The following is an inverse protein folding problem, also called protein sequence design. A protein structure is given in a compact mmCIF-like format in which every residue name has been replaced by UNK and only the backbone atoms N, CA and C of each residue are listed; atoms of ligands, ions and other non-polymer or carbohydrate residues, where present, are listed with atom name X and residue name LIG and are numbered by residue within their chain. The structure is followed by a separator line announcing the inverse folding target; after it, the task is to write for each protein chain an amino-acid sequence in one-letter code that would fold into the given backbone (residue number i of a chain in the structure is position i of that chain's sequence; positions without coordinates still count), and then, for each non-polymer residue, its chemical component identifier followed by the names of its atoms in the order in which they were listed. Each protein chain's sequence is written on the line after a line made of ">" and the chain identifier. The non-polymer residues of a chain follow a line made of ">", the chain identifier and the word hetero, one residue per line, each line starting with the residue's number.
data_IF_365653644739
#
_entry.id   IF_365653644739
#
_cell.length_a   1.000
_cell.length_b   1.000
_cell.length_c   1.000
_cell.angle_alpha   90.00
_cell.angle_beta   90.00
_cell.angle_gamma   90.00
#
_symmetry.space_group_name_H-M   'P 1'
#
loop_
_entity.id
_entity.type
_entity.pdbx_description
1 polymer ?
#
# COMPACT_ATOMS: atom_id res chain seq x y z
N UNK A 1 -9.40 -18.92 35.24
CA UNK A 1 -9.94 -17.44 35.21
C UNK A 1 -9.22 -16.66 34.48
N UNK A 2 -10.36 -15.57 33.80
CA UNK A 2 -10.02 -15.70 32.41
C UNK A 2 -8.97 -14.12 33.27
N UNK A 3 -7.73 -14.10 32.66
CA UNK A 3 -6.68 -13.15 33.13
C UNK A 3 -6.97 -11.42 32.88
N UNK A 4 -7.49 -10.79 33.30
CA UNK A 4 -8.14 -9.67 32.83
C UNK A 4 -7.08 -8.49 33.14
N UNK A 5 -6.98 -7.86 32.07
CA UNK A 5 -5.97 -6.99 31.50
C UNK A 5 -6.40 -5.36 31.56
N UNK A 6 -5.60 -4.58 32.48
CA UNK A 6 -6.25 -3.37 32.16
C UNK A 6 -6.04 -2.35 30.94
N UNK A 7 -6.24 -1.31 30.66
CA UNK A 7 -5.90 -0.68 29.25
C UNK A 7 -4.93 -0.26 28.79
N UNK A 8 -4.15 0.37 30.41
CA UNK A 8 -2.85 1.30 30.03
C UNK A 8 -1.71 0.35 29.97
N UNK A 9 -1.87 -1.46 30.64
CA UNK A 9 -1.17 -2.30 30.14
C UNK A 9 -0.95 -2.55 29.02
N UNK A 10 -2.37 -2.75 28.47
CA UNK A 10 -1.94 -3.13 26.87
C UNK A 10 -1.12 -2.20 26.01
N UNK A 11 -1.88 -0.96 26.02
CA UNK A 11 -1.47 0.46 25.73
C UNK A 11 0.06 0.05 25.72
N UNK A 12 0.67 0.12 26.78
CA UNK A 12 2.36 -0.39 27.00
C UNK A 12 2.25 -1.40 26.00
N UNK A 13 1.93 -2.54 26.04
CA UNK A 13 2.82 -3.66 25.75
C UNK A 13 2.53 -3.70 24.07
N UNK A 14 1.69 -3.02 23.16
CA UNK A 14 1.70 -2.89 21.84
C UNK A 14 2.13 -1.43 21.24
N UNK A 15 2.66 -0.85 22.47
CA UNK A 15 3.09 0.69 21.58
C UNK A 15 1.92 1.36 21.38
N UNK A 16 1.04 2.00 21.47
CA UNK A 16 -0.40 2.30 21.27
C UNK A 16 -1.19 3.22 22.39
N UNK A 17 -1.50 4.20 21.95
CA UNK A 17 -2.17 4.93 23.04
C UNK A 17 -3.72 4.36 23.37
N UNK A 18 -4.05 4.55 24.82
CA UNK A 18 -5.04 3.98 25.14
C UNK A 18 -6.38 4.51 24.56
N UNK A 19 -6.38 5.57 24.12
CA UNK A 19 -7.23 6.21 23.28
C UNK A 19 -7.35 5.08 21.34
N UNK A 20 -6.21 4.70 21.56
CA UNK A 20 -6.01 3.79 19.93
C UNK A 20 -7.34 2.45 20.20
N UNK A 21 -6.42 1.76 21.73
CA UNK A 21 -7.86 0.78 22.26
C UNK A 21 -9.51 1.28 22.05
N UNK A 22 -9.36 2.35 22.50
CA UNK A 22 -10.94 2.94 22.60
C UNK A 22 -11.65 3.25 21.08
N UNK A 23 -10.71 3.49 20.40
CA UNK A 23 -11.23 3.76 18.49
C UNK A 23 -11.50 2.37 18.24
N UNK A 24 -10.63 1.35 18.21
CA UNK A 24 -10.89 -0.07 17.75
C UNK A 24 -11.99 -0.69 18.45
N UNK A 25 -11.94 -0.13 19.83
CA UNK A 25 -13.65 -0.73 20.07
C UNK A 25 -15.27 0.02 19.80
N UNK A 26 -14.89 0.97 19.39
CA UNK A 26 -15.94 2.23 18.96
C UNK A 26 -15.83 1.68 17.27
N UNK A 27 -15.23 1.24 16.90
CA UNK A 27 -14.88 0.82 15.15
C UNK A 27 -15.47 -0.53 15.43
N UNK A 28 -15.85 -1.55 16.44
CA UNK A 28 -16.04 -2.81 16.23
C UNK A 28 -15.29 -3.19 16.32
N UNK A 29 -13.87 -3.12 15.97
CA UNK A 29 -13.01 -3.67 15.20
C UNK A 29 -12.46 -5.45 16.37
N UNK A 30 -12.70 -5.24 17.87
CA UNK A 30 -12.51 -6.02 18.90
C UNK A 30 -14.15 -6.18 19.28
N UNK A 31 -14.26 -7.91 20.09
CA UNK A 31 -15.55 -7.80 20.80
C UNK A 31 -16.03 -6.97 21.48
N UNK A 32 -16.94 -6.96 22.09
CA UNK A 32 -17.92 -6.15 23.35
C UNK A 32 -17.29 -6.17 24.30
N UNK A 33 -16.69 -5.56 25.29
CA UNK A 33 -15.76 -5.22 26.55
C UNK A 33 -16.70 -5.11 27.41
N UNK A 34 -16.60 -6.62 28.38
CA UNK A 34 -17.40 -6.20 29.67
C UNK A 34 -17.04 -4.82 30.48
N UNK A 35 -17.70 -4.46 31.28
CA UNK A 35 -17.45 -3.38 32.04
C UNK A 35 -17.63 -3.71 33.79
N UNK A 36 -16.68 -3.38 34.33
CA UNK A 36 -16.59 -4.12 35.76
C UNK A 36 -17.88 -2.73 36.83
N UNK A 37 -17.89 -3.32 37.74
CA UNK A 37 -19.36 -2.48 38.61
C UNK A 37 -18.44 -0.88 38.94
N UNK A 38 -17.72 -0.97 38.63
CA UNK A 38 -16.94 0.72 38.74
C UNK A 38 -16.22 1.20 37.74
N UNK A 39 -17.45 0.71 36.37
CA UNK A 39 -17.55 1.28 35.12
C UNK A 39 -16.11 1.32 34.00
N UNK A 40 -15.02 0.62 34.77
CA UNK A 40 -14.17 0.22 33.57
C UNK A 40 -14.17 -0.79 33.06
N UNK A 41 -13.40 -1.04 31.83
CA UNK A 41 -13.39 -1.74 30.86
C UNK A 41 -12.29 -2.54 31.19
N UNK A 42 -12.87 -4.18 31.09
CA UNK A 42 -11.59 -5.12 31.30
C UNK A 42 -11.53 -6.01 29.80
N UNK A 43 -10.56 -6.02 29.68
CA UNK A 43 -9.99 -6.28 28.46
C UNK A 43 -9.89 -8.05 28.84
N UNK A 44 -9.98 -8.89 27.84
CA UNK A 44 -9.20 -10.72 28.02
C UNK A 44 -8.78 -10.96 27.25
N UNK A 45 -8.12 -12.23 27.51
CA UNK A 45 -7.04 -13.02 26.16
C UNK A 45 -7.41 -12.81 24.59
N UNK A 46 -8.76 -12.88 24.41
CA UNK A 46 -9.78 -12.56 23.03
C UNK A 46 -9.33 -11.52 22.63
N UNK A 47 -9.76 -10.12 23.29
CA UNK A 47 -9.32 -8.49 22.99
C UNK A 47 -7.75 -8.46 23.10
N UNK A 48 -6.88 -8.83 23.46
CA UNK A 48 -5.70 -9.07 23.34
C UNK A 48 -5.28 -9.06 21.95
N UNK A 49 -5.88 -10.36 21.46
CA UNK A 49 -5.12 -11.27 20.49
C UNK A 49 -5.89 -10.36 18.92
N UNK A 50 -7.22 -9.84 19.34
CA UNK A 50 -7.47 -8.98 18.26
C UNK A 50 -6.80 -7.42 18.63
N UNK A 51 -6.33 -7.19 19.15
CA UNK A 51 -5.56 -5.81 18.96
C UNK A 51 -3.88 -5.97 18.85
N UNK A 52 -3.44 -7.01 19.26
CA UNK A 52 -2.07 -7.55 18.93
C UNK A 52 -2.11 -7.81 17.10
N UNK A 53 -3.48 -8.49 16.41
CA UNK A 53 -3.53 -9.01 15.29
C UNK A 53 -3.50 -7.35 14.02
N UNK A 54 -4.27 -6.55 14.99
CA UNK A 54 -4.89 -5.08 14.78
C UNK A 54 -3.19 -4.19 13.96
N UNK A 55 -2.50 -4.14 15.55
CA UNK A 55 -1.30 -3.54 15.36
C UNK A 55 -0.47 -4.61 14.38
N UNK A 56 -0.37 -5.57 14.07
CA UNK A 56 0.66 -6.34 13.46
C UNK A 56 0.14 -6.57 11.75
N UNK A 57 -0.91 -6.25 11.63
CA UNK A 57 -1.39 -6.06 10.17
C UNK A 57 -1.50 -4.84 9.72
N UNK A 58 -2.23 -3.68 10.54
CA UNK A 58 -2.68 -2.43 9.98
C UNK A 58 -1.44 -2.02 9.00
N UNK A 59 -0.11 -2.25 9.57
CA UNK A 59 0.97 -1.54 8.89
C UNK A 59 0.80 -2.18 7.52
N UNK A 60 1.37 -3.44 7.23
CA UNK A 60 1.48 -4.23 5.92
C UNK A 60 -0.06 -4.25 4.82
N UNK A 61 -1.17 -4.36 5.65
CA UNK A 61 -2.19 -4.04 4.85
C UNK A 61 -3.18 -3.50 4.66
N UNK A 62 -2.59 -2.16 5.76
CA UNK A 62 -3.40 -0.86 5.97
C UNK A 62 -4.56 -1.41 6.69
N UNK A 63 -5.10 -0.06 7.54
CA UNK A 63 -6.18 -0.27 8.12
C UNK A 63 -7.95 -0.56 7.50
N UNK A 64 -8.17 -0.20 6.50
CA UNK A 64 -9.17 -0.39 5.73
C UNK A 64 -9.39 -1.91 5.73
N UNK A 65 -8.54 -3.12 5.03
CA UNK A 65 -8.10 -4.05 4.97
C UNK A 65 -8.40 -4.90 6.47
N UNK A 66 -7.48 -4.61 7.22
CA UNK A 66 -7.17 -4.65 8.61
C UNK A 66 -9.02 -4.99 9.01
N UNK A 67 -9.79 -3.82 9.19
CA UNK A 67 -10.99 -3.77 9.60
C UNK A 67 -12.01 -4.56 9.28
N UNK A 68 -12.18 -4.95 8.31
CA UNK A 68 -12.90 -5.42 7.02
C UNK A 68 -12.43 -7.10 7.68
N UNK A 69 -11.38 -7.48 7.35
CA UNK A 69 -10.86 -8.97 7.62
C UNK A 69 -11.37 -8.77 9.30
N UNK A 70 -10.73 -8.45 10.24
CA UNK A 70 -11.40 -8.41 11.81
C UNK A 70 -12.55 -8.87 11.89
N UNK A 71 -13.53 -7.60 10.74
CA UNK A 71 -14.99 -7.71 10.91
C UNK A 71 -15.81 -9.36 10.48
N UNK A 72 -15.38 -9.74 9.60
CA UNK A 72 -15.38 -11.12 9.12
C UNK A 72 -14.89 -12.31 10.20
N UNK A 73 -13.48 -12.09 10.74
CA UNK A 73 -13.34 -13.17 11.98
C UNK A 73 -14.51 -12.92 12.85
N UNK A 74 -15.02 -11.99 13.72
CA UNK A 74 -15.84 -11.70 14.44
C UNK A 74 -17.30 -12.68 13.76
N UNK A 75 -17.64 -12.54 12.77
CA UNK A 75 -19.22 -13.09 11.95
C UNK A 75 -18.41 -14.71 11.94
N UNK A 76 -17.28 -15.18 11.69
CA UNK A 76 -16.77 -16.55 11.39
C UNK A 76 -16.81 -16.65 10.04
N UNK A 77 -16.35 -16.01 8.97
CA UNK A 77 -16.66 -15.39 7.78
C UNK A 77 -15.25 -15.94 7.36
N UNK A 78 -14.18 -16.62 7.85
CA UNK A 78 -12.79 -17.26 7.87
C UNK A 78 -12.59 -17.20 5.91
N UNK A 79 -12.60 -17.72 5.15
CA UNK A 79 -12.50 -17.57 4.07
C UNK A 79 -12.86 -16.64 3.12
N UNK A 80 -13.78 -15.41 3.26
CA UNK A 80 -13.66 -14.56 2.97
C UNK A 80 -12.26 -12.83 3.16
N UNK A 81 -12.25 -13.71 4.76
CA UNK A 81 -11.40 -12.89 4.85
C UNK A 81 -9.75 -13.47 4.47
N UNK A 82 -9.79 -14.73 4.08
CA UNK A 82 -8.77 -14.89 3.52
C UNK A 82 -8.44 -14.22 1.84
N UNK A 83 -9.59 -14.60 1.19
CA UNK A 83 -9.70 -13.74 -0.46
C UNK A 83 -9.03 -12.30 0.01
N UNK A 84 -9.65 -11.76 0.97
CA UNK A 84 -9.08 -10.01 0.99
C UNK A 84 -7.61 -9.77 1.10
N UNK A 85 -7.16 -10.98 2.04
CA UNK A 85 -5.30 -11.23 2.34
C UNK A 85 -4.58 -11.27 0.50
N UNK A 86 -5.33 -12.75 0.23
CA UNK A 86 -4.80 -12.95 -1.51
C UNK A 86 -4.71 -11.98 -2.11
N UNK A 87 -5.82 -11.02 -2.24
CA UNK A 87 -6.10 -10.06 -3.14
C UNK A 87 -4.99 -8.54 -2.65
N UNK A 88 -5.17 -8.31 -1.70
CA UNK A 88 -3.96 -7.90 -1.38
C UNK A 88 -2.26 -8.04 -1.58
N UNK A 89 -1.97 -9.12 -1.58
CA UNK A 89 -0.86 -9.47 -1.18
C UNK A 89 -0.52 -9.84 -2.90
N UNK A 90 -1.39 -10.02 -3.84
CA UNK A 90 -1.33 -10.41 -5.30
C UNK A 90 -1.18 -8.83 -5.97
N UNK A 91 -2.01 -7.83 -5.43
CA UNK A 91 -1.94 -6.30 -5.92
C UNK A 91 -0.15 -6.03 -5.34
N UNK A 92 0.01 -6.40 -4.37
CA UNK A 92 1.72 -5.90 -3.60
C UNK A 92 2.95 -6.45 -4.70
N UNK A 93 2.56 -7.93 -5.22
CA UNK A 93 3.05 -8.37 -6.59
C UNK A 93 3.45 -7.71 -7.22
N UNK A 94 1.99 -7.69 -7.79
CA UNK A 94 1.84 -6.53 -9.42
C UNK A 94 2.83 -5.72 -9.17
N UNK A 95 2.35 -4.81 -8.11
CA UNK A 95 3.21 -3.64 -7.50
C UNK A 95 4.60 -4.00 -8.34
N UNK A 96 5.42 -4.71 -7.54
CA UNK A 96 6.55 -5.40 -7.59
C UNK A 96 7.08 -5.18 -9.03
N UNK A 97 6.52 -6.63 -10.04
CA UNK A 97 6.44 -6.34 -11.28
C UNK A 97 6.41 -5.14 -12.18
N UNK A 98 5.65 -4.16 -11.51
CA UNK A 98 5.65 -2.74 -12.31
C UNK A 98 7.29 -2.18 -11.89
N UNK A 99 7.40 -2.35 -10.64
CA UNK A 99 8.52 -1.19 -10.53
C UNK A 99 10.27 -1.96 -10.99
N UNK A 100 10.02 -3.22 -11.44
CA UNK A 100 11.17 -4.11 -11.91
C UNK A 100 11.15 -3.49 -13.49
N UNK A 101 10.08 -3.80 -13.85
CA UNK A 101 9.55 -2.91 -15.44
C UNK A 101 10.75 -1.54 -15.51
N UNK A 102 10.67 -0.74 -14.55
CA UNK A 102 10.92 0.48 -14.25
C UNK A 102 12.54 0.12 -14.27
N UNK A 103 13.05 -0.19 -13.16
CA UNK A 103 14.16 -0.73 -13.30
C UNK A 103 14.82 -0.90 -14.65
N UNK A 104 14.68 -2.27 -15.15
CA UNK A 104 14.81 -2.58 -16.67
C UNK A 104 14.85 -1.44 -17.33
N UNK A 105 14.62 -0.12 -17.15
CA UNK A 105 13.90 0.48 -18.25
C UNK A 105 15.48 2.04 -17.85
N UNK A 106 15.44 1.60 -16.66
CA UNK A 106 16.77 2.56 -16.02
C UNK A 106 18.36 1.99 -16.54
N UNK A 107 18.47 0.64 -16.51
CA UNK A 107 19.56 -0.24 -16.59
C UNK A 107 19.94 -0.04 -18.25
N UNK A 108 18.82 -0.04 -18.81
CA UNK A 108 18.83 -0.43 -20.37
C UNK A 108 19.72 1.07 -21.03
N UNK A 109 21.11 0.65 -21.02
CA UNK A 109 21.71 1.93 -22.03
C UNK A 109 20.74 2.32 -23.25
N UNK A 110 20.99 3.85 -23.39
CA UNK A 110 20.10 4.41 -24.60
C UNK A 110 21.39 4.62 -25.55
N UNK A 111 21.19 3.84 -26.57
CA UNK A 111 22.39 3.94 -27.56
C UNK A 111 21.52 5.53 -28.72
N UNK A 112 22.81 6.19 -28.64
CA UNK A 112 22.97 7.50 -29.40
C UNK A 112 21.89 7.47 -30.77
N UNK A 113 22.24 6.10 -31.36
CA UNK A 113 20.96 6.01 -32.48
C UNK A 113 19.72 5.75 -32.25
N UNK A 114 19.64 5.02 -30.95
CA UNK A 114 17.85 4.74 -30.35
C UNK A 114 17.32 5.68 -29.70
N UNK A 115 17.93 6.78 -29.03
CA UNK A 115 17.65 7.54 -28.35
C UNK A 115 16.95 9.17 -28.99
N UNK A 116 16.74 8.88 -30.26
CA UNK A 116 15.59 9.91 -31.27
C UNK A 116 14.55 8.83 -31.67
N UNK A 117 14.20 7.41 -31.12
CA UNK A 117 13.52 6.68 -31.27
C UNK A 117 12.05 5.80 -30.48
N UNK A 118 12.35 6.22 -29.30
CA UNK A 118 10.80 6.12 -28.47
C UNK A 118 10.33 6.76 -27.97
N UNK A 119 10.63 8.23 -28.49
CA UNK A 119 8.94 9.03 -27.59
C UNK A 119 8.34 8.07 -28.63
N UNK A 120 6.86 7.93 -27.68
CA UNK A 120 5.74 7.45 -27.61
C UNK A 120 4.39 8.48 -27.36
N UNK A 121 3.54 8.52 -28.21
CA UNK A 121 2.42 9.05 -28.32
C UNK A 121 1.36 8.65 -27.41
N UNK A 122 0.77 9.36 -27.10
CA UNK A 122 0.08 9.14 -25.91
C UNK A 122 -1.11 7.62 -26.22
N UNK A 123 -1.39 7.81 -26.93
CA UNK A 123 -1.44 6.13 -27.50
C UNK A 123 -1.31 5.13 -27.44
N UNK A 124 0.36 5.32 -27.70
CA UNK A 124 1.15 4.39 -27.61
C UNK A 124 1.93 4.04 -26.09
N UNK A 125 2.08 4.95 -25.22
CA UNK A 125 2.54 5.05 -23.57
C UNK A 125 1.30 3.95 -23.05
N UNK A 126 -0.15 5.08 -23.28
CA UNK A 126 -1.12 3.98 -23.04
C UNK A 126 -1.41 2.75 -23.39
N UNK A 127 -0.99 1.95 -24.32
CA UNK A 127 -1.29 0.76 -24.36
C UNK A 127 -0.06 -0.13 -23.80
N UNK A 128 0.96 0.43 -23.57
CA UNK A 128 2.24 -0.04 -23.10
C UNK A 128 2.51 0.05 -22.08
N UNK A 129 1.87 1.20 -21.06
CA UNK A 129 1.45 1.02 -19.74
C UNK A 129 0.19 0.66 -18.98
N UNK A 130 -0.68 0.47 -20.19
CA UNK A 130 -1.92 -0.21 -19.65
C UNK A 130 -3.11 0.62 -19.32
N UNK A 131 -2.54 2.02 -18.99
CA UNK A 131 -3.06 3.36 -17.96
C UNK A 131 -4.02 4.18 -19.36
N UNK A 132 -5.23 4.31 -18.75
CA UNK A 132 -6.23 5.29 -19.56
C UNK A 132 -5.34 6.17 -20.69
N UNK A 133 -5.46 6.69 -21.77
CA UNK A 133 -5.34 7.85 -21.75
C UNK A 133 -5.69 8.93 -21.40
N UNK A 134 -7.05 9.16 -20.69
CA UNK A 134 -7.72 10.33 -19.80
C UNK A 134 -6.90 10.22 -18.61
N UNK A 135 -6.57 9.24 -18.03
CA UNK A 135 -5.48 9.24 -16.64
C UNK A 135 -4.17 10.32 -16.74
N UNK A 136 -3.52 9.74 -17.81
CA UNK A 136 -2.26 10.14 -18.74
C UNK A 136 -2.30 11.29 -18.73
N UNK A 137 -4.06 12.24 -19.27
CA UNK A 137 -3.83 13.56 -19.46
C UNK A 137 -4.47 14.35 -18.01
N UNK A 138 -4.35 13.37 -17.54
CA UNK A 138 -4.90 13.97 -15.83
C UNK A 138 -3.67 14.38 -15.42
N UNK A 139 -2.83 12.97 -14.90
CA UNK A 139 -1.20 13.42 -14.46
C UNK A 139 -0.83 14.61 -15.32
N UNK A 140 -0.43 14.51 -16.55
CA UNK A 140 -0.14 15.96 -17.33
C UNK A 140 -0.46 16.95 -16.94
N UNK A 141 -2.11 17.65 -16.46
CA UNK A 141 -2.53 18.68 -16.44
C UNK A 141 -2.07 19.11 -14.62
N UNK A 142 -1.71 17.85 -13.69
CA UNK A 142 -1.50 17.63 -12.77
C UNK A 142 -0.24 18.30 -12.10
N UNK A 143 0.74 18.25 -13.13
CA UNK A 143 1.90 18.21 -13.06
C UNK A 143 2.87 17.42 -12.76
N UNK A 144 2.18 15.71 -12.73
CA UNK A 144 3.13 14.87 -12.78
C UNK A 144 4.08 14.29 -13.85
N UNK A 145 3.96 14.19 -15.20
CA UNK A 145 4.21 13.73 -15.98
C UNK A 145 4.09 14.79 -17.06
N UNK A 146 5.26 15.16 -17.94
CA UNK A 146 5.20 16.16 -19.09
C UNK A 146 5.87 15.70 -20.43
N UNK A 147 4.85 15.98 -21.58
CA UNK A 147 4.88 15.75 -22.53
C UNK A 147 5.76 17.01 -23.24
N UNK A 148 6.37 16.70 -24.00
CA UNK A 148 7.14 17.06 -25.06
C UNK A 148 6.61 17.27 -26.36
N UNK A 149 6.50 18.22 -27.31
CA UNK A 149 6.00 18.61 -28.40
C UNK A 149 7.01 18.07 -29.87
N UNK A 150 6.28 17.53 -31.01
CA UNK A 150 6.94 16.81 -31.47
C UNK A 150 7.65 18.25 -32.78
N UNK A 151 8.28 18.81 -33.51
CA UNK A 151 8.55 19.66 -34.08
C UNK A 151 7.33 20.13 -35.66
N UNK A 152 7.41 18.88 -36.03
CA UNK A 152 6.82 18.55 -37.20
C UNK A 152 5.18 18.43 -37.35
N UNK A 153 4.38 18.18 -35.98
CA UNK A 153 3.25 17.78 -36.23
C UNK A 153 2.40 18.47 -35.16
N UNK A 154 3.01 18.85 -33.89
CA UNK A 154 3.08 19.34 -32.44
C UNK A 154 2.02 18.33 -31.58
N UNK A 155 2.39 16.75 -31.61
CA UNK A 155 1.77 15.52 -31.20
C UNK A 155 2.61 15.89 -29.96
N UNK A 156 2.21 15.21 -29.04
CA UNK A 156 2.76 15.02 -27.55
C UNK A 156 3.39 13.65 -27.30
N UNK A 157 4.13 14.40 -27.27
CA UNK A 157 5.39 12.91 -27.19
C UNK A 157 5.90 12.68 -25.64
N UNK A 158 6.04 11.38 -24.80
CA UNK A 158 6.57 10.96 -24.18
C UNK A 158 7.59 10.33 -23.43
N UNK A 159 8.40 10.05 -23.77
CA UNK A 159 10.24 9.71 -23.47
C UNK A 159 10.30 8.68 -22.20
N UNK A 160 11.35 7.87 -22.51
CA UNK A 160 11.30 6.87 -21.42
C UNK A 160 11.53 7.41 -19.43
N UNK A 161 12.45 8.66 -19.72
CA UNK A 161 11.58 8.92 -18.59
C UNK A 161 10.53 9.51 -17.88
N UNK A 162 9.32 10.45 -18.68
CA UNK A 162 7.81 10.37 -18.23
C UNK A 162 7.53 8.52 -18.06
N UNK A 163 7.43 7.32 -19.27
CA UNK A 163 7.14 6.15 -18.97
C UNK A 163 7.00 5.89 -17.79
N UNK A 164 8.96 5.99 -17.29
CA UNK A 164 9.25 5.35 -15.55
C UNK A 164 7.95 6.02 -14.91
N UNK A 165 8.05 7.05 -14.78
CA UNK A 165 7.10 7.97 -13.98
C UNK A 165 5.97 7.74 -13.88
N UNK A 166 5.19 7.34 -14.88
CA UNK A 166 4.04 6.40 -15.40
C UNK A 166 3.90 5.02 -14.70
N UNK A 167 5.05 4.70 -14.85
CA UNK A 167 5.06 3.33 -14.00
C UNK A 167 4.93 3.24 -12.78
N UNK A 168 5.65 4.04 -11.77
CA UNK A 168 6.04 4.19 -10.32
C UNK A 168 4.47 5.25 -10.32
N UNK A 169 3.39 5.90 -11.02
CA UNK A 169 2.40 6.62 -10.46
C UNK A 169 1.40 5.42 -10.63
N UNK A 170 1.35 4.26 -11.82
CA UNK A 170 0.86 3.11 -11.84
C UNK A 170 0.66 2.33 -10.15
N UNK A 171 1.58 2.36 -9.71
CA UNK A 171 1.76 1.21 -8.36
C UNK A 171 0.99 1.96 -7.27
N UNK A 172 0.59 3.33 -7.13
CA UNK A 172 -0.13 4.06 -6.66
C UNK A 172 -1.93 3.83 -7.07
N UNK A 173 -2.36 3.46 -8.31
CA UNK A 173 -3.74 3.06 -8.66
C UNK A 173 -4.24 2.34 -7.84
N UNK A 174 -3.73 0.97 -6.76
CA UNK A 174 -4.43 0.13 -6.46
C UNK A 174 -4.09 0.43 -4.66
N UNK A 175 -3.91 1.46 -4.26
CA UNK A 175 -3.18 1.47 -2.71
C UNK A 175 -4.43 2.69 -2.24
N UNK A 176 -4.89 2.29 -1.42
CA UNK A 176 -5.80 2.89 -0.34
C UNK A 176 -5.05 4.59 -0.01
N UNK A 177 -5.70 5.31 -0.53
CA UNK A 177 -4.62 6.60 0.21
C UNK A 177 -4.09 6.60 1.08
N UNK A 178 -2.76 6.51 1.19
CA UNK A 178 -1.62 6.51 2.27
C UNK A 178 -0.72 7.50 1.91
N UNK A 179 -0.48 7.22 3.14
CA UNK A 179 0.72 8.85 3.74
C UNK A 179 1.84 8.12 2.29
N UNK A 180 2.09 7.01 2.31
CA UNK A 180 3.46 6.69 0.77
C UNK A 180 2.96 6.85 -0.91
N UNK A 181 1.39 7.03 -0.69
CA UNK A 181 1.33 7.41 -2.05
C UNK A 181 1.05 8.97 -2.17
N UNK A 182 0.82 9.98 -1.24
CA UNK A 182 0.73 11.48 -1.17
C UNK A 182 2.86 11.72 -1.32
N UNK A 183 2.99 10.83 -0.59
CA UNK A 183 4.67 11.19 -0.58
C UNK A 183 5.41 10.85 -2.08
N UNK A 184 5.46 9.62 -2.70
CA UNK A 184 5.78 9.80 -3.86
C UNK A 184 4.83 10.38 -4.82
N UNK A 185 3.88 10.75 -5.00
CA UNK A 185 3.39 12.11 -6.16
C UNK A 185 4.14 13.07 -5.97
N UNK A 186 4.31 13.91 -4.33
CA UNK A 186 5.47 15.09 -4.16
C UNK A 186 6.59 14.76 -4.82
N UNK A 187 7.69 13.67 -4.53
CA UNK A 187 8.55 13.46 -5.23
C UNK A 187 8.95 13.01 -6.62
N UNK A 188 7.79 12.46 -7.24
CA UNK A 188 7.53 12.38 -8.80
C UNK A 188 7.11 14.44 -9.78
N UNK A 189 6.72 15.22 -8.65
CA UNK A 189 6.36 16.18 -8.67
C UNK A 189 7.37 17.35 -9.09
N UNK A 190 7.92 16.91 -7.92
CA UNK A 190 9.55 18.01 -7.46
C UNK A 190 10.83 17.71 -8.23
N UNK A 191 10.77 16.34 -8.87
CA UNK A 191 11.81 15.90 -9.70
C UNK A 191 12.02 16.66 -11.11
N UNK A 192 13.44 17.18 -11.14
CA UNK A 192 14.00 18.05 -12.86
C UNK A 192 13.76 17.09 -13.72
N UNK A 193 13.49 17.26 -14.93
CA UNK A 193 13.49 16.82 -16.17
C UNK A 193 14.56 16.11 -16.48
N UNK A 194 14.68 15.14 -16.66
CA UNK A 194 15.68 14.37 -17.12
C UNK A 194 16.73 13.77 -15.89
N UNK A 195 16.13 14.16 -14.50
CA UNK A 195 17.19 13.67 -13.38
C UNK A 195 17.20 12.42 -13.44
N UNK A 196 18.01 11.55 -14.19
CA UNK A 196 17.36 10.10 -13.94
C UNK A 196 18.39 9.58 -12.69
N UNK A 197 19.17 9.99 -12.18
CA UNK A 197 19.64 9.69 -10.94
C UNK A 197 18.46 9.75 -9.84
N UNK A 198 18.04 11.10 -9.40
CA UNK A 198 17.21 11.13 -8.67
C UNK A 198 16.05 9.77 -8.98
N UNK A 199 15.66 9.86 -9.91
CA UNK A 199 14.72 8.81 -10.54
C UNK A 199 14.82 7.40 -9.95
N UNK A 200 15.92 6.97 -9.90
CA UNK A 200 16.59 6.15 -10.07
C UNK A 200 16.77 5.68 -8.08
N UNK A 201 16.89 6.64 -7.53
CA UNK A 201 16.75 7.08 -5.72
C UNK A 201 14.88 6.25 -5.74
N UNK A 202 14.25 6.84 -6.33
CA UNK A 202 12.85 7.33 -6.03
C UNK A 202 12.71 5.38 -6.30
N UNK A 203 13.06 4.65 -7.37
CA UNK A 203 12.63 3.47 -7.87
C UNK A 203 13.13 2.68 -6.89
N UNK A 204 14.51 2.48 -6.66
CA UNK A 204 14.52 1.48 -5.56
C UNK A 204 14.02 2.10 -4.01
N UNK A 205 13.70 3.04 -3.92
CA UNK A 205 13.36 3.19 -2.34
C UNK A 205 11.99 2.36 -2.36
N UNK A 206 10.72 2.67 -3.78
CA UNK A 206 9.63 2.01 -3.96
C UNK A 206 9.99 0.48 -4.14
N UNK A 207 10.91 0.45 -4.29
CA UNK A 207 11.46 -1.33 -4.63
C UNK A 207 11.84 -1.73 -3.12
N UNK A 208 12.34 -1.22 -2.20
CA UNK A 208 12.17 -1.87 -0.81
C UNK A 208 11.50 -1.47 -0.17
N UNK A 209 10.71 -0.34 -0.32
CA UNK A 209 9.39 -0.47 0.93
C UNK A 209 8.70 -1.54 0.39
N UNK A 210 8.42 -2.16 -0.88
CA UNK A 210 7.71 -3.20 -1.33
C UNK A 210 7.86 -4.60 -0.64
N UNK A 211 9.74 -4.27 -0.49
CA UNK A 211 9.66 -5.38 0.08
C UNK A 211 9.83 -6.01 1.92
N UNK A 212 10.09 -4.47 2.19
CA UNK A 212 9.49 -4.57 3.49
C UNK A 212 8.28 -4.71 3.97
N UNK A 213 7.08 -4.23 3.20
CA UNK A 213 5.88 -4.52 3.37
C UNK A 213 5.15 -6.08 3.15
N UNK A 214 6.38 -6.70 2.08
CA UNK A 214 6.03 -7.97 2.25
C UNK A 214 6.78 -9.02 3.59
N UNK A 215 7.29 -8.70 4.12
CA UNK A 215 7.83 -8.54 5.43
C UNK A 215 6.84 -8.59 7.09
N UNK A 216 6.63 -6.91 6.66
CA UNK A 216 5.57 -6.96 7.56
C UNK A 216 4.12 -7.24 7.31
N UNK A 217 3.48 -8.16 6.29
CA UNK A 217 2.85 -8.86 5.91
C UNK A 217 2.42 -10.04 6.95
N UNK A 218 3.50 -10.93 6.22
CA UNK A 218 3.99 -12.33 6.76
C UNK A 218 3.67 -12.16 8.36
N UNK A 219 4.59 -11.12 8.92
CA UNK A 219 4.31 -10.80 10.52
C UNK A 219 2.73 -10.58 10.94
N UNK A 220 2.24 -9.84 9.98
CA UNK A 220 0.86 -9.66 10.18
C UNK A 220 -0.43 -10.50 10.27
N UNK A 221 -0.04 -11.87 9.25
CA UNK A 221 -0.11 -13.03 8.96
C UNK A 221 -0.13 -13.93 10.06
N UNK A 222 1.18 -13.98 10.60
CA UNK A 222 1.11 -14.83 12.12
C UNK A 222 0.00 -14.53 13.31
N UNK A 223 0.02 -13.04 13.65
CA UNK A 223 -1.14 -12.63 14.54
C UNK A 223 -2.39 -13.09 13.97
N UNK A 224 -2.57 -13.22 12.51
CA UNK A 224 -4.18 -13.05 11.87
C UNK A 224 -4.39 -14.93 12.58
N UNK A 225 -3.25 -15.60 12.41
CA UNK A 225 -3.56 -16.89 12.43
C UNK A 225 -3.83 -17.26 14.09
N UNK A 226 -2.55 -16.70 14.90
CA UNK A 226 -3.04 -17.14 16.49
C UNK A 226 -4.39 -16.69 16.83
N UNK A 227 -5.38 -15.44 16.20
CA UNK A 227 -6.30 -14.90 16.45
C UNK A 227 -7.15 -15.90 15.98
N UNK A 228 -7.07 -16.60 14.56
CA UNK A 228 -8.29 -17.70 14.19
C UNK A 228 -8.35 -19.02 15.12
N UNK A 229 -7.08 -19.24 15.48
CA UNK A 229 -6.87 -20.20 16.62
C UNK A 229 -7.39 -20.80 18.04
N UNK A 230 -7.15 -19.04 17.74
CA UNK A 230 -8.02 -18.39 19.61
C UNK A 230 -9.43 -18.43 19.47
N UNK A 231 -10.31 -18.05 18.13
CA UNK A 231 -11.62 -18.46 18.47
C UNK A 231 -12.26 -19.05 17.83
N UNK A 232 -11.57 -20.46 17.45
CA UNK A 232 -12.33 -21.55 16.65
C UNK A 232 -11.79 -21.54 15.33
N UNK A 233 -11.25 -20.33 14.41
CA UNK A 233 -12.02 -20.83 13.20
C UNK A 233 -11.01 -21.82 12.27
N UNK A 234 -9.64 -21.84 13.36
CA UNK A 234 -8.64 -23.10 12.37
C UNK A 234 -8.64 -24.00 13.47
#
# INVERSE_FOLDING_TARGET
>A
MKSKMRPVDIARMLNISTSSLRNYEAKGLVPTTERLATGYRVYTKEHIAYFECITAMAPGFGMEITSTVLKKIQVKELDSALWLINKAQAINYENKVIVGKALRLLETPVNEQTSTKKQMTIGEISRETEIAASTLRYWEKEGLINATREDNNNYRMFDRFQMIKILLMKTNQNAVYSYEVTHLKEQIKTLNDHDYQSLKRIVNHTQNHLEDRNKIQLHGLYYLYRLCSMVNLY
#
